data_IF_877615384493
#
_entry.id   IF_877615384493
#
_cell.length_a   1.000
_cell.length_b   1.000
_cell.length_c   1.000
_cell.angle_alpha   90.00
_cell.angle_beta   90.00
_cell.angle_gamma   90.00
#
_symmetry.space_group_name_H-M   'P 1'
#
loop_
_entity.id
_entity.type
_entity.pdbx_description
1 polymer ?
#
# COMPACT_ATOMS: atom_id res chain seq x y z
N UNK A 1 -7.23 -35.49 -61.59
CA UNK A 1 -8.38 -35.42 -60.53
C UNK A 1 -8.12 -36.44 -59.21
N UNK A 2 -7.28 -37.59 -59.76
CA UNK A 2 -6.66 -39.07 -58.40
C UNK A 2 -5.79 -38.31 -57.34
N UNK A 3 -4.62 -37.11 -58.25
CA UNK A 3 -3.79 -36.56 -57.34
C UNK A 3 -4.26 -35.77 -56.05
N UNK A 4 -5.36 -34.89 -56.46
CA UNK A 4 -5.80 -33.89 -55.67
C UNK A 4 -6.71 -34.88 -54.56
N UNK A 5 -7.46 -35.90 -54.64
CA UNK A 5 -7.96 -36.90 -54.29
C UNK A 5 -7.29 -37.19 -52.49
N UNK A 6 -6.00 -37.30 -53.03
CA UNK A 6 -5.00 -38.21 -52.52
C UNK A 6 -4.65 -37.52 -51.22
N UNK A 7 -4.38 -36.21 -51.68
CA UNK A 7 -3.99 -35.53 -51.01
C UNK A 7 -4.50 -34.44 -49.59
N UNK A 8 -6.14 -34.67 -50.18
CA UNK A 8 -6.90 -34.01 -49.68
C UNK A 8 -7.06 -34.91 -48.40
N UNK A 9 -6.92 -36.71 -48.33
CA UNK A 9 -7.38 -37.55 -47.58
C UNK A 9 -6.32 -37.19 -46.64
N UNK A 10 -5.17 -37.65 -46.97
CA UNK A 10 -3.58 -36.96 -46.47
C UNK A 10 -4.11 -36.17 -45.10
N UNK A 11 -4.45 -34.79 -45.57
CA UNK A 11 -4.71 -33.46 -45.09
C UNK A 11 -5.98 -33.77 -43.56
N UNK A 12 -6.88 -34.77 -44.01
CA UNK A 12 -8.04 -35.24 -42.94
C UNK A 12 -7.42 -36.42 -42.14
N UNK A 13 -6.41 -37.10 -41.99
CA UNK A 13 -5.67 -37.83 -41.58
C UNK A 13 -5.32 -37.30 -40.61
N UNK A 14 -4.17 -36.60 -41.17
CA UNK A 14 -3.26 -36.06 -40.15
C UNK A 14 -4.43 -35.10 -38.81
N UNK A 15 -5.06 -34.74 -38.76
CA UNK A 15 -6.25 -33.92 -37.90
C UNK A 15 -6.61 -34.82 -36.80
N UNK A 16 -6.62 -36.08 -37.25
CA UNK A 16 -7.07 -37.02 -36.40
C UNK A 16 -6.22 -37.31 -35.21
N UNK A 17 -4.73 -36.97 -35.89
CA UNK A 17 -3.41 -37.44 -34.71
C UNK A 17 -3.29 -36.47 -33.71
N UNK A 18 -4.18 -35.46 -33.80
CA UNK A 18 -4.11 -33.97 -32.80
C UNK A 18 -4.92 -34.24 -31.50
N UNK A 19 -5.30 -34.67 -31.58
CA UNK A 19 -5.68 -35.57 -29.77
C UNK A 19 -4.58 -35.45 -28.82
N UNK A 20 -3.86 -34.77 -28.71
CA UNK A 20 -2.93 -34.93 -27.25
C UNK A 20 -3.94 -34.15 -26.01
N UNK A 21 -4.68 -34.74 -25.67
CA UNK A 21 -5.46 -35.03 -24.44
C UNK A 21 -4.33 -35.19 -23.45
N UNK A 22 -3.37 -34.72 -22.93
CA UNK A 22 -2.56 -35.43 -21.58
C UNK A 22 -2.97 -35.87 -20.62
N UNK A 23 -3.50 -37.02 -19.97
CA UNK A 23 -4.60 -37.62 -18.94
C UNK A 23 -3.49 -37.35 -17.77
N UNK A 24 -2.23 -36.77 -17.54
CA UNK A 24 -1.46 -36.83 -16.48
C UNK A 24 -2.20 -35.48 -15.68
N UNK A 25 -3.05 -34.59 -15.90
CA UNK A 25 -3.55 -33.74 -15.12
C UNK A 25 -4.55 -34.26 -14.50
N UNK A 26 -4.52 -35.45 -13.12
CA UNK A 26 -4.92 -35.71 -12.56
C UNK A 26 -5.55 -35.41 -11.43
N UNK A 27 -6.57 -34.38 -11.81
CA UNK A 27 -7.63 -33.71 -10.99
C UNK A 27 -8.43 -34.93 -10.38
N UNK A 28 -8.17 -34.24 -8.77
CA UNK A 28 -9.64 -35.18 -7.99
C UNK A 28 -10.22 -34.04 -7.75
N UNK A 29 -11.78 -34.63 -7.70
CA UNK A 29 -12.76 -33.47 -7.25
C UNK A 29 -12.99 -34.06 -5.56
N UNK A 30 -12.38 -33.20 -4.77
CA UNK A 30 -12.61 -33.41 -3.28
C UNK A 30 -14.45 -32.66 -3.23
N UNK A 31 -14.74 -33.43 -2.13
CA UNK A 31 -16.41 -33.08 -1.73
C UNK A 31 -16.65 -33.13 -0.18
N UNK A 32 -17.50 -32.76 0.10
CA UNK A 32 -17.46 -32.65 1.74
C UNK A 32 -18.65 -32.23 2.38
N UNK A 33 -18.49 -32.17 3.68
CA UNK A 33 -19.52 -31.37 4.52
C UNK A 33 -18.20 -31.14 5.63
N UNK A 34 -18.50 -29.85 6.19
CA UNK A 34 -17.92 -28.68 7.60
C UNK A 34 -18.90 -28.57 8.43
N UNK A 35 -18.39 -29.43 9.84
CA UNK A 35 -18.95 -29.24 10.42
C UNK A 35 -18.42 -28.85 12.23
N UNK A 36 -19.23 -27.93 12.90
CA UNK A 36 -18.21 -27.47 13.89
C UNK A 36 -18.60 -28.08 15.10
N UNK A 37 -17.83 -27.91 16.28
CA UNK A 37 -17.67 -29.23 17.17
C UNK A 37 -17.69 -27.47 18.17
N UNK A 38 -18.69 -27.44 18.88
CA UNK A 38 -18.49 -26.32 20.03
C UNK A 38 -18.26 -27.05 21.77
N UNK A 39 -18.18 -26.49 22.37
CA UNK A 39 -17.47 -27.05 23.88
C UNK A 39 -18.73 -27.75 24.80
N UNK A 40 -19.91 -27.41 24.34
CA UNK A 40 -20.71 -28.37 24.53
C UNK A 40 -20.65 -29.78 23.83
N UNK A 41 -20.19 -30.23 22.80
CA UNK A 41 -19.72 -31.67 22.12
C UNK A 41 -20.97 -31.62 21.20
N UNK A 42 -21.84 -30.41 20.97
CA UNK A 42 -23.00 -30.39 19.43
C UNK A 42 -22.20 -30.28 18.68
N UNK A 43 -22.36 -31.50 17.63
CA UNK A 43 -22.00 -31.61 16.12
C UNK A 43 -23.21 -30.24 15.10
N UNK A 44 -22.82 -29.09 14.55
CA UNK A 44 -23.61 -28.81 13.78
C UNK A 44 -23.11 -28.31 12.83
N UNK A 45 -23.95 -28.64 11.28
CA UNK A 45 -23.71 -28.07 9.76
C UNK A 45 -22.62 -26.24 9.86
N UNK A 46 -21.65 -26.42 9.29
CA UNK A 46 -20.69 -25.12 9.57
C UNK A 46 -20.72 -24.70 7.83
N UNK A 47 -21.61 -23.47 7.62
CA UNK A 47 -21.62 -22.64 6.61
C UNK A 47 -20.52 -21.67 6.73
N UNK A 48 -20.71 -21.03 5.48
CA UNK A 48 -19.73 -20.26 5.10
C UNK A 48 -18.19 -20.42 5.51
N UNK A 49 -17.69 -21.49 5.44
CA UNK A 49 -16.06 -22.40 5.63
C UNK A 49 -15.32 -21.21 4.36
N UNK A 50 -13.84 -21.08 4.73
CA UNK A 50 -13.23 -20.59 3.56
C UNK A 50 -12.22 -21.72 3.11
N UNK A 51 -12.37 -22.36 1.99
CA UNK A 51 -11.42 -23.30 1.42
C UNK A 51 -10.84 -23.05 0.99
N UNK A 52 -9.78 -23.02 1.22
CA UNK A 52 -8.09 -22.42 0.81
C UNK A 52 -7.48 -23.39 0.02
N UNK A 53 -6.94 -23.43 -1.28
CA UNK A 53 -6.15 -24.05 -1.80
C UNK A 53 -4.86 -23.61 -2.00
N UNK A 54 -4.11 -24.19 -0.85
CA UNK A 54 -2.42 -23.80 -0.57
C UNK A 54 -1.81 -23.02 -1.98
N UNK A 55 -1.56 -23.95 -3.00
CA UNK A 55 -0.12 -23.77 -3.82
C UNK A 55 -0.69 -23.21 -5.01
N UNK A 56 -2.26 -23.17 -5.56
CA UNK A 56 -3.42 -22.68 -6.69
C UNK A 56 -3.47 -21.13 -6.28
N UNK A 57 -3.42 -21.10 -5.03
CA UNK A 57 -4.18 -19.56 -4.58
C UNK A 57 -5.73 -19.94 -4.96
N UNK A 58 -6.50 -20.51 -4.86
CA UNK A 58 -7.91 -20.59 -5.14
C UNK A 58 -8.82 -21.51 -4.06
N UNK A 59 -10.10 -20.69 -4.24
CA UNK A 59 -10.82 -21.22 -3.13
C UNK A 59 -12.43 -21.54 -3.65
N UNK A 60 -13.01 -21.88 -2.89
CA UNK A 60 -14.49 -21.92 -2.51
C UNK A 60 -14.95 -22.23 -0.95
N UNK A 61 -15.91 -21.65 -1.03
CA UNK A 61 -17.08 -21.18 0.54
C UNK A 61 -17.81 -22.68 0.33
N UNK A 62 -18.04 -23.00 1.87
CA UNK A 62 -19.26 -24.05 2.13
C UNK A 62 -20.17 -23.09 2.43
N UNK A 63 -21.93 -24.25 1.29
CA UNK A 63 -22.87 -23.89 1.52
C UNK A 63 -24.02 -23.45 3.00
N UNK A 64 -24.79 -22.59 3.24
CA UNK A 64 -26.05 -23.11 4.08
C UNK A 64 -25.86 -23.95 5.12
N UNK A 65 -25.73 -25.96 4.08
CA UNK A 65 -25.59 -26.49 4.86
C UNK A 65 -24.58 -27.17 5.36
N UNK A 66 -23.20 -26.32 5.02
CA UNK A 66 -21.52 -27.06 5.13
C UNK A 66 -21.20 -27.64 4.61
N UNK A 67 -21.56 -28.24 3.14
CA UNK A 67 -21.53 -28.94 2.23
C UNK A 67 -19.99 -27.79 1.73
N UNK A 68 -19.36 -28.51 0.27
CA UNK A 68 -18.48 -27.86 -0.07
C UNK A 68 -17.73 -28.99 -1.34
N UNK A 69 -17.50 -28.13 -2.74
CA UNK A 69 -16.77 -29.04 -3.56
C UNK A 69 -15.90 -28.13 -4.61
N UNK A 70 -14.32 -28.74 -4.24
CA UNK A 70 -13.20 -28.43 -4.76
C UNK A 70 -12.40 -29.15 -5.62
N UNK A 71 -11.59 -28.83 -7.13
CA UNK A 71 -10.63 -29.60 -8.04
C UNK A 71 -9.61 -29.64 -7.07
N UNK A 72 -8.67 -30.24 -6.80
CA UNK A 72 -7.14 -30.02 -6.22
C UNK A 72 -6.40 -31.65 -7.19
N UNK A 73 -5.03 -31.54 -7.06
CA UNK A 73 -4.36 -32.07 -7.46
C UNK A 73 -3.65 -33.07 -6.82
N UNK A 74 -3.68 -34.51 -7.14
CA UNK A 74 -2.83 -35.45 -5.64
C UNK A 74 -2.01 -34.71 -5.45
N UNK A 75 -1.68 -34.69 -3.86
CA UNK A 75 -0.40 -34.21 -2.85
C UNK A 75 -0.51 -32.70 -2.58
N UNK A 76 -1.78 -32.15 -3.41
CA UNK A 76 -2.13 -30.68 -2.97
C UNK A 76 -2.82 -30.80 -1.46
N UNK A 77 -2.47 -29.71 -0.97
CA UNK A 77 -3.12 -29.24 0.59
C UNK A 77 -3.67 -28.05 0.43
N UNK A 78 -5.42 -28.39 0.69
CA UNK A 78 -6.48 -27.44 1.39
C UNK A 78 -6.57 -27.23 2.93
N UNK A 79 -7.05 -25.91 2.82
CA UNK A 79 -6.57 -25.25 4.06
C UNK A 79 -8.38 -24.59 4.78
N UNK A 80 -8.64 -25.07 5.65
CA UNK A 80 -10.22 -24.89 5.98
C UNK A 80 -10.01 -23.75 7.08
N UNK A 81 -10.69 -22.52 6.61
CA UNK A 81 -10.61 -21.47 7.74
C UNK A 81 -11.90 -20.79 7.99
N UNK A 82 -12.28 -20.24 9.45
CA UNK A 82 -13.70 -19.23 9.62
C UNK A 82 -13.21 -19.09 11.11
N UNK A 83 -13.84 -17.68 10.70
CA UNK A 83 -13.79 -16.86 12.44
C UNK A 83 -14.48 -17.70 13.31
N UNK A 84 -13.76 -17.25 14.72
CA UNK A 84 -14.21 -18.19 15.78
C UNK A 84 -13.91 -19.94 15.49
N UNK A 85 -12.75 -20.00 14.58
CA UNK A 85 -12.63 -21.80 14.26
C UNK A 85 -11.52 -22.18 14.71
N UNK A 86 -10.89 -23.17 14.95
CA UNK A 86 -9.20 -23.40 14.42
C UNK A 86 -9.47 -23.46 13.15
N UNK A 87 -8.05 -23.07 12.65
CA UNK A 87 -7.68 -23.39 11.11
C UNK A 87 -7.32 -25.46 10.63
N UNK A 88 -8.31 -25.80 10.29
CA UNK A 88 -8.09 -27.09 9.43
C UNK A 88 -6.77 -27.27 8.74
N UNK A 89 -5.80 -28.19 7.92
CA UNK A 89 -5.45 -28.72 6.65
C UNK A 89 -5.79 -30.21 6.48
N UNK A 90 -5.55 -30.32 5.18
CA UNK A 90 -6.13 -31.85 4.93
C UNK A 90 -5.39 -31.46 3.67
N UNK A 91 -4.49 -32.56 3.67
CA UNK A 91 -3.82 -33.32 2.73
C UNK A 91 -4.08 -34.27 1.38
N UNK A 92 -4.28 -33.91 0.46
CA UNK A 92 -4.87 -35.28 -0.10
C UNK A 92 -3.71 -35.71 -0.61
N UNK A 93 -3.77 -37.36 -0.58
CA UNK A 93 -2.32 -38.31 -0.85
C UNK A 93 -2.37 -37.86 -2.12
N UNK A 94 -0.48 -38.11 -2.24
CA UNK A 94 -0.13 -38.44 -3.83
C UNK A 94 -1.05 -39.77 -4.27
N UNK A 95 -0.74 -40.42 -4.13
CA UNK A 95 -1.03 -42.46 -4.55
C UNK A 95 -2.87 -42.48 -4.55
N UNK A 96 -3.53 -41.38 -4.29
CA UNK A 96 -5.19 -41.36 -3.76
C UNK A 96 -5.77 -42.01 -5.22
N UNK A 97 -5.91 -43.27 -5.25
CA UNK A 97 -6.43 -44.02 -6.36
C UNK A 97 -7.63 -43.31 -7.62
N UNK A 98 -8.78 -42.62 -6.62
CA UNK A 98 -9.87 -42.52 -7.22
C UNK A 98 -9.71 -40.90 -7.57
N UNK A 99 -10.80 -40.37 -8.51
CA UNK A 99 -10.97 -39.78 -9.10
C UNK A 99 -11.70 -38.60 -7.93
N UNK A 100 -12.55 -39.08 -6.91
CA UNK A 100 -13.98 -38.15 -6.64
C UNK A 100 -13.50 -38.51 -5.12
N UNK A 101 -12.57 -37.77 -3.92
CA UNK A 101 -12.73 -37.77 -2.68
C UNK A 101 -14.85 -37.42 -1.73
N UNK A 102 -14.78 -37.79 -1.20
CA UNK A 102 -15.79 -37.20 -0.07
C UNK A 102 -15.26 -37.42 1.91
N UNK A 103 -15.39 -36.03 2.09
CA UNK A 103 -15.00 -35.86 3.02
C UNK A 103 -15.71 -35.06 4.36
N UNK A 104 -15.86 -35.72 5.43
CA UNK A 104 -16.32 -35.18 6.53
C UNK A 104 -15.13 -34.09 7.46
N UNK A 105 -15.49 -32.86 7.66
CA UNK A 105 -14.47 -32.11 8.09
C UNK A 105 -15.54 -31.78 9.81
N UNK A 106 -14.69 -31.65 10.47
CA UNK A 106 -15.30 -31.23 11.90
C UNK A 106 -13.94 -30.08 12.42
N UNK A 107 -14.56 -28.81 12.57
CA UNK A 107 -13.74 -27.92 13.04
C UNK A 107 -14.10 -27.60 14.49
N UNK A 108 -12.74 -27.17 15.47
CA UNK A 108 -13.41 -26.83 16.55
C UNK A 108 -13.47 -25.05 16.93
N UNK A 109 -14.30 -24.86 17.99
CA UNK A 109 -14.13 -23.27 17.91
C UNK A 109 -13.17 -23.68 18.95
N UNK A 110 -12.20 -21.99 19.01
CA UNK A 110 -11.52 -21.52 19.49
C UNK A 110 -11.82 -19.85 19.38
N UNK A 111 -11.58 -19.52 20.78
CA UNK A 111 -11.71 -18.02 21.22
C UNK A 111 -10.24 -17.13 20.72
N UNK A 112 -10.66 -16.41 20.39
CA UNK A 112 -9.53 -15.35 20.25
C UNK A 112 -9.46 -14.40 21.16
N UNK A 113 -8.90 -14.25 21.96
CA UNK A 113 -8.07 -13.34 22.88
C UNK A 113 -7.15 -12.22 22.07
N UNK A 114 -7.77 -11.64 22.59
CA UNK A 114 -7.04 -9.74 22.30
C UNK A 114 -5.82 -9.11 23.01
N UNK A 115 -5.06 -9.21 22.84
CA UNK A 115 -4.14 -8.54 23.65
C UNK A 115 -4.09 -7.12 24.06
N UNK A 116 -4.32 -6.92 25.37
CA UNK A 116 -4.47 -6.17 26.08
C UNK A 116 -3.61 -4.69 25.58
N UNK A 117 -4.27 -3.67 25.41
CA UNK A 117 -3.59 -2.69 24.87
C UNK A 117 -3.14 -1.57 26.19
N UNK A 118 -2.09 -1.42 26.42
CA UNK A 118 -1.49 -0.78 27.81
C UNK A 118 -1.44 0.85 27.66
N UNK A 119 -2.38 1.29 27.57
CA UNK A 119 -2.02 2.90 27.59
C UNK A 119 -1.42 3.09 28.58
N UNK A 120 -0.07 3.48 28.01
CA UNK A 120 0.91 4.74 28.90
C UNK A 120 0.45 6.01 28.93
N UNK A 121 0.32 6.61 29.34
CA UNK A 121 0.25 8.18 29.68
C UNK A 121 1.10 8.60 29.57
N UNK A 122 1.70 9.31 27.99
CA UNK A 122 2.86 9.78 28.10
C UNK A 122 2.88 11.07 28.87
N UNK A 123 3.32 11.28 29.63
CA UNK A 123 3.31 12.90 30.51
C UNK A 123 3.68 13.63 29.20
N UNK A 124 2.55 14.85 29.31
CA UNK A 124 3.26 16.02 28.19
C UNK A 124 4.55 16.38 29.04
N UNK A 125 5.61 16.39 27.55
CA UNK A 125 7.07 17.10 27.37
C UNK A 125 6.87 17.85 28.50
N UNK A 126 8.49 18.11 29.81
CA UNK A 126 8.65 19.17 30.21
C UNK A 126 8.82 20.18 30.11
N UNK A 127 7.93 21.19 29.49
CA UNK A 127 8.44 22.46 28.61
C UNK A 127 8.58 22.84 29.77
N UNK A 128 10.10 23.16 29.89
CA UNK A 128 10.94 23.96 30.75
C UNK A 128 10.37 25.38 30.65
N UNK A 129 10.26 26.21 31.49
CA UNK A 129 8.94 27.25 31.09
C UNK A 129 9.40 28.24 30.17
N UNK A 130 8.01 28.07 29.50
CA UNK A 130 7.40 28.84 28.64
C UNK A 130 8.52 29.64 27.62
N UNK A 131 9.64 30.40 27.19
CA UNK A 131 10.50 31.26 27.26
C UNK A 131 9.00 32.33 26.51
N UNK A 132 8.75 33.15 27.49
CA UNK A 132 7.83 34.16 27.15
C UNK A 132 7.96 34.55 25.18
N UNK A 133 7.19 34.00 24.61
CA UNK A 133 7.52 34.62 23.34
C UNK A 133 7.49 36.18 23.44
N UNK A 134 7.93 36.85 22.95
CA UNK A 134 7.69 38.70 23.52
C UNK A 134 6.35 38.69 22.06
N UNK A 135 5.20 38.99 23.09
CA UNK A 135 3.91 39.17 22.78
C UNK A 135 3.64 40.39 21.57
N UNK A 136 4.87 40.26 20.89
CA UNK A 136 4.69 41.25 19.54
C UNK A 136 4.98 40.30 18.48
N UNK A 137 3.95 40.12 17.95
CA UNK A 137 3.27 39.64 16.95
C UNK A 137 3.17 40.83 15.77
N UNK A 138 4.66 41.03 15.08
CA UNK A 138 4.80 42.19 14.52
C UNK A 138 3.56 41.67 13.23
N UNK A 139 2.39 42.17 13.44
CA UNK A 139 1.88 41.93 12.26
C UNK A 139 2.14 42.88 11.01
N UNK A 140 2.28 42.39 10.20
CA UNK A 140 3.29 44.11 9.20
C UNK A 140 1.63 44.48 9.21
N UNK A 141 1.88 45.73 9.31
CA UNK A 141 0.60 46.63 9.35
C UNK A 141 0.01 46.36 7.54
N UNK A 142 -1.30 45.76 7.94
CA UNK A 142 -1.99 45.41 6.77
C UNK A 142 -2.42 46.24 6.27
N UNK A 143 -1.55 46.92 5.21
CA UNK A 143 -1.56 48.00 4.28
C UNK A 143 -3.62 47.62 3.49
N UNK A 144 -4.28 48.44 4.58
CA UNK A 144 -5.93 48.00 4.51
C UNK A 144 -6.05 46.88 3.46
N UNK A 145 -6.77 45.79 4.02
CA UNK A 145 -7.42 44.97 3.48
C UNK A 145 -8.76 45.79 3.05
N UNK A 146 -8.44 46.53 2.19
CA UNK A 146 -10.43 46.93 1.45
C UNK A 146 -10.97 45.82 1.56
N UNK A 147 -11.43 45.10 2.28
CA UNK A 147 -12.52 44.54 2.25
C UNK A 147 -13.43 45.41 1.10
N UNK A 148 -13.61 44.84 0.42
CA UNK A 148 -14.54 44.70 -0.83
C UNK A 148 -15.82 44.95 0.12
N UNK A 149 -16.32 44.94 1.55
CA UNK A 149 -17.43 45.17 2.16
C UNK A 149 -18.05 46.45 1.25
N UNK A 150 -18.62 45.91 -0.06
CA UNK A 150 -19.99 46.64 -0.38
C UNK A 150 -20.28 48.08 0.11
N UNK A 151 -19.33 49.24 -0.25
CA UNK A 151 -19.86 50.81 -0.11
C UNK A 151 -20.30 50.99 -1.53
N UNK A 152 -21.47 51.46 -1.35
CA UNK A 152 -22.72 51.70 -2.19
C UNK A 152 -21.69 52.22 -3.48
N UNK A 153 -22.41 51.86 -4.90
CA UNK A 153 -22.02 52.43 -6.16
C UNK A 153 -21.78 53.77 -6.79
N UNK A 154 -22.09 54.60 -5.93
CA UNK A 154 -22.23 55.77 -6.13
C UNK A 154 -21.10 56.95 -4.98
N UNK A 155 -20.30 56.62 -5.46
CA UNK A 155 -19.17 57.67 -5.38
C UNK A 155 -17.72 57.94 -6.42
N UNK A 156 -17.63 59.08 -7.27
CA UNK A 156 -16.51 59.35 -7.78
C UNK A 156 -15.26 59.88 -7.23
N UNK A 157 -14.54 59.31 -7.42
CA UNK A 157 -13.03 59.78 -6.80
C UNK A 157 -12.44 58.43 -6.14
N UNK A 158 -13.19 56.99 -6.01
CA UNK A 158 -12.50 55.93 -5.80
C UNK A 158 -12.39 55.23 -6.05
N UNK A 159 -11.05 55.19 -7.09
CA UNK A 159 -10.02 53.63 -7.17
C UNK A 159 -10.65 52.37 -7.42
N UNK A 160 -11.82 51.82 -8.03
CA UNK A 160 -12.19 51.12 -8.40
C UNK A 160 -12.38 50.61 -10.14
N UNK A 161 -11.15 51.30 -10.53
CA UNK A 161 -11.24 51.29 -11.95
C UNK A 161 -10.10 50.63 -12.78
N UNK A 162 -9.78 50.15 -13.63
CA UNK A 162 -8.90 49.42 -14.13
C UNK A 162 -7.62 49.35 -14.35
N UNK A 163 -7.28 50.87 -13.93
CA UNK A 163 -6.14 51.80 -13.81
C UNK A 163 -5.53 51.17 -12.62
N UNK A 164 -6.35 51.48 -11.55
CA UNK A 164 -5.50 51.22 -9.99
C UNK A 164 -5.54 49.20 -10.09
N UNK A 165 -6.40 48.71 -11.10
CA UNK A 165 -5.89 47.14 -10.97
C UNK A 165 -4.43 47.13 -11.85
N UNK A 166 -4.07 47.90 -12.88
CA UNK A 166 -2.83 48.41 -13.27
C UNK A 166 -1.58 48.93 -13.04
N UNK A 167 -1.90 49.54 -11.66
CA UNK A 167 -1.05 49.70 -10.81
C UNK A 167 -0.40 48.83 -9.53
N UNK A 168 -1.60 48.18 -9.59
CA UNK A 168 -1.44 46.87 -8.37
C UNK A 168 -0.70 45.68 -9.34
N UNK A 169 -0.91 45.98 -10.47
CA UNK A 169 -0.26 44.97 -11.42
C UNK A 169 1.40 45.14 -12.12
N UNK A 170 1.92 46.53 -11.82
CA UNK A 170 2.82 46.55 -12.46
C UNK A 170 3.55 47.83 -11.57
N UNK A 171 3.24 48.26 -10.40
CA UNK A 171 4.02 48.98 -9.19
C UNK A 171 5.20 48.64 -8.87
N UNK A 172 6.16 49.00 -8.28
CA UNK A 172 7.17 48.91 -7.52
C UNK A 172 7.62 47.72 -6.12
N UNK A 173 5.77 47.94 -5.28
CA UNK A 173 5.61 47.26 -4.05
C UNK A 173 4.96 46.05 -4.72
N UNK A 174 4.22 45.99 -5.66
CA UNK A 174 3.51 44.94 -6.53
C UNK A 174 4.81 43.99 -6.80
N UNK A 175 5.46 44.47 -7.23
CA UNK A 175 6.85 43.30 -8.11
C UNK A 175 7.31 42.91 -6.58
N UNK A 176 7.66 43.60 -5.05
CA UNK A 176 8.22 43.29 -4.27
C UNK A 176 7.21 42.28 -3.54
N UNK A 177 5.88 42.66 -3.42
CA UNK A 177 4.75 41.36 -2.66
C UNK A 177 5.07 40.24 -3.49
N UNK A 178 4.89 40.04 -4.86
CA UNK A 178 5.09 38.39 -6.01
C UNK A 178 6.36 38.31 -5.37
N UNK A 179 7.05 38.91 -5.41
CA UNK A 179 8.84 38.34 -5.09
C UNK A 179 8.37 37.13 -3.41
N UNK A 180 8.31 38.34 -2.75
CA UNK A 180 8.31 37.22 -1.19
C UNK A 180 6.98 36.74 -1.08
N UNK A 181 5.93 36.51 -1.83
CA UNK A 181 5.06 35.16 -2.10
C UNK A 181 5.94 34.18 -2.67
N UNK A 182 6.92 34.36 -3.89
CA UNK A 182 7.16 32.88 -4.28
C UNK A 182 8.12 32.87 -3.17
N UNK A 183 9.18 33.86 -2.50
CA UNK A 183 9.76 33.42 -1.53
C UNK A 183 9.72 32.75 -0.46
N UNK A 184 8.15 32.73 -0.27
CA UNK A 184 6.98 32.06 0.92
C UNK A 184 6.97 30.82 0.35
N UNK A 185 6.81 30.60 -0.30
CA UNK A 185 6.16 29.55 -1.39
C UNK A 185 7.75 28.67 -1.29
N UNK A 186 8.65 28.52 -1.58
CA UNK A 186 10.21 28.26 -1.59
C UNK A 186 10.14 27.33 -0.68
N UNK A 187 10.27 28.09 0.53
CA UNK A 187 10.62 28.11 1.91
C UNK A 187 9.47 27.12 2.41
N UNK A 188 8.14 27.11 2.38
CA UNK A 188 7.24 26.45 2.60
C UNK A 188 7.86 24.36 1.85
N UNK A 189 8.08 24.63 0.83
CA UNK A 189 8.51 23.63 0.23
C UNK A 189 9.60 23.12 0.84
N UNK A 190 10.80 23.69 1.05
CA UNK A 190 12.01 23.32 1.96
C UNK A 190 11.24 22.95 3.50
N UNK A 191 10.73 23.85 4.15
CA UNK A 191 9.97 23.03 5.37
C UNK A 191 9.25 21.62 4.98
N UNK A 192 8.50 21.54 3.78
CA UNK A 192 7.97 20.03 3.72
C UNK A 192 8.72 18.92 3.47
N UNK A 193 9.89 19.18 2.86
CA UNK A 193 11.02 18.50 2.57
C UNK A 193 11.52 18.00 3.50
N UNK A 194 12.18 18.72 4.42
CA UNK A 194 12.87 18.78 5.38
C UNK A 194 12.27 17.51 6.50
N UNK A 195 10.69 17.97 6.87
CA UNK A 195 9.71 17.25 7.90
C UNK A 195 9.65 16.11 7.29
N UNK A 196 9.91 15.61 6.15
CA UNK A 196 9.43 14.37 5.45
C UNK A 196 10.66 13.42 5.52
N UNK A 197 12.10 14.47 5.00
CA UNK A 197 13.43 13.50 5.63
C UNK A 197 13.79 14.06 6.64
N UNK A 198 13.21 13.62 7.52
CA UNK A 198 13.97 14.13 8.94
C UNK A 198 15.36 13.26 9.21
N UNK A 199 16.48 14.14 10.05
CA UNK A 199 17.56 12.79 10.07
C UNK A 199 17.51 11.85 11.27
N UNK A 200 16.39 12.08 12.30
CA UNK A 200 15.58 10.85 13.18
C UNK A 200 15.01 9.54 12.11
N UNK A 201 14.28 10.22 11.26
CA UNK A 201 13.74 9.07 10.16
C UNK A 201 14.96 8.27 9.23
N UNK A 202 15.59 9.00 8.80
CA UNK A 202 16.85 8.67 7.40
C UNK A 202 17.40 7.96 8.95
N UNK A 203 17.83 8.32 10.13
CA UNK A 203 18.85 7.36 11.05
C UNK A 203 18.52 5.97 11.46
N UNK A 204 17.07 5.72 11.25
CA UNK A 204 16.46 4.55 11.63
C UNK A 204 16.51 3.68 10.37
N UNK A 205 16.22 4.00 8.89
CA UNK A 205 15.95 3.39 7.61
C UNK A 205 17.69 2.97 7.70
N UNK A 206 18.80 3.64 7.64
CA UNK A 206 19.78 3.42 7.22
C UNK A 206 20.88 3.12 8.00
N UNK A 207 20.46 3.34 9.48
CA UNK A 207 21.63 2.61 10.60
C UNK A 207 22.93 4.06 10.90
N UNK A 208 23.05 5.19 10.11
CA UNK A 208 23.93 5.64 9.64
C UNK A 208 23.37 6.86 11.15
N UNK A 209 24.62 7.37 12.09
CA UNK A 209 24.65 8.21 12.90
C UNK A 209 25.53 9.00 13.21
N UNK A 210 25.50 10.76 13.77
CA UNK A 210 26.81 11.39 13.52
C UNK A 210 26.93 12.09 12.31
N UNK A 211 28.24 11.95 11.84
CA UNK A 211 28.65 12.82 11.01
C UNK A 211 28.40 12.09 9.66
N UNK A 212 28.45 10.45 9.54
CA UNK A 212 28.13 9.90 8.63
C UNK A 212 26.73 10.02 8.17
N UNK A 213 25.61 10.28 8.98
CA UNK A 213 24.61 10.77 8.53
C UNK A 213 24.20 12.00 8.03
N UNK A 214 25.31 13.02 8.34
CA UNK A 214 25.49 14.42 7.82
C UNK A 214 25.99 14.10 6.58
N UNK A 215 26.68 13.30 5.68
CA UNK A 215 27.73 13.39 4.62
C UNK A 215 26.25 12.53 3.55
N UNK A 216 25.88 11.87 4.36
CA UNK A 216 24.79 10.72 3.36
C UNK A 216 23.88 11.88 3.23
N UNK A 217 23.08 12.94 4.44
CA UNK A 217 22.11 13.21 3.63
C UNK A 217 22.50 14.67 2.53
N UNK A 218 23.83 14.92 2.97
CA UNK A 218 24.24 15.80 2.25
C UNK A 218 24.34 14.98 0.28
N UNK A 219 24.99 14.09 0.49
CA UNK A 219 24.63 13.06 -0.98
C UNK A 219 23.62 12.86 -1.49
N UNK A 220 22.73 12.19 -0.41
CA UNK A 220 20.92 11.46 -0.99
C UNK A 220 20.54 13.34 -1.34
N UNK A 221 20.30 13.96 -1.92
CA UNK A 221 19.27 15.39 -2.01
C UNK A 221 18.19 14.44 -3.14
N UNK A 222 17.00 13.82 -3.09
CA UNK A 222 16.26 13.50 -4.04
C UNK A 222 15.47 14.93 -4.59
N UNK A 223 15.04 15.21 -5.48
CA UNK A 223 14.40 16.47 -6.23
C UNK A 223 12.88 16.86 -5.23
N UNK A 224 13.07 17.64 -4.57
CA UNK A 224 11.95 18.29 -3.87
C UNK A 224 10.29 17.68 -4.41
N UNK A 225 9.71 17.72 -5.35
CA UNK A 225 8.54 17.28 -6.15
C UNK A 225 8.31 16.21 -5.81
N UNK A 226 9.45 15.08 -6.26
CA UNK A 226 9.28 13.76 -5.58
C UNK A 226 9.44 13.68 -4.23
N UNK A 227 9.97 13.90 -3.20
CA UNK A 227 9.69 14.03 -1.74
C UNK A 227 8.08 14.36 -1.22
N UNK A 228 7.55 15.49 -2.21
CA UNK A 228 6.56 16.10 -1.13
C UNK A 228 4.95 15.26 -2.38
N UNK A 229 5.66 14.45 -3.15
CA UNK A 229 4.37 13.25 -3.97
C UNK A 229 4.61 12.10 -3.77
N UNK A 230 5.53 11.32 -3.40
CA UNK A 230 5.68 10.23 -3.50
C UNK A 230 5.06 9.82 -1.84
N UNK A 231 4.16 8.20 -2.33
CA UNK A 231 3.82 7.48 -1.02
C UNK A 231 5.36 7.32 -0.01
N UNK A 232 4.99 6.39 0.60
CA UNK A 232 5.84 6.08 2.09
C UNK A 232 6.98 5.12 1.37
N UNK A 233 6.27 3.86 0.98
CA UNK A 233 6.97 2.93 0.30
C UNK A 233 7.95 3.29 -0.86
N UNK A 234 8.02 4.47 -1.91
CA UNK A 234 8.78 5.31 -2.83
C UNK A 234 9.62 5.77 -2.32
N UNK A 235 9.54 6.21 -1.34
CA UNK A 235 10.51 7.39 -0.65
C UNK A 235 11.45 6.33 -0.35
N UNK A 236 11.14 5.15 0.89
CA UNK A 236 12.15 3.92 1.18
C UNK A 236 12.77 3.57 0.24
N UNK A 237 12.77 3.30 -0.93
CA UNK A 237 13.39 2.75 -1.90
C UNK A 237 14.47 3.39 -2.68
N UNK A 238 13.74 5.04 -2.13
CA UNK A 238 14.80 6.11 -3.19
C UNK A 238 15.96 6.31 -1.91
N UNK A 239 15.59 5.91 -0.66
CA UNK A 239 16.22 6.08 0.48
C UNK A 239 17.37 5.13 0.53
N UNK A 240 16.91 3.84 0.38
CA UNK A 240 17.93 2.43 0.35
C UNK A 240 18.52 2.25 -1.32
N UNK A 241 18.05 2.87 -2.15
CA UNK A 241 19.17 2.92 -3.47
C UNK A 241 19.98 4.34 -3.12
N UNK A 242 19.99 5.22 -2.68
CA UNK A 242 21.12 6.08 -2.45
C UNK A 242 21.79 5.25 -1.36
N UNK A 243 21.29 4.65 -0.46
CA UNK A 243 22.45 4.07 0.32
C UNK A 243 23.29 3.43 -0.12
N UNK A 244 22.75 2.53 -1.09
CA UNK A 244 23.59 1.23 -1.87
C UNK A 244 24.72 2.22 -2.84
N UNK A 245 24.90 3.39 -3.38
CA UNK A 245 25.28 4.20 -3.79
C UNK A 245 26.12 4.95 -2.78
N UNK A 246 25.57 5.91 -1.94
CA UNK A 246 26.58 6.03 -0.68
C UNK A 246 28.19 4.84 -0.03
N UNK A 247 27.50 3.36 0.01
CA UNK A 247 28.53 2.58 0.09
C UNK A 247 29.58 2.71 -1.26
N UNK A 248 29.18 2.31 -2.11
CA UNK A 248 29.97 2.05 -3.06
C UNK A 248 30.78 3.19 -3.61
N UNK A 249 30.56 4.29 -3.53
CA UNK A 249 31.55 5.32 -3.28
C UNK A 249 32.62 5.36 -2.04
N UNK A 250 32.26 4.85 -0.73
CA UNK A 250 33.05 4.42 0.11
C UNK A 250 34.11 3.77 -0.11
N UNK A 251 33.70 2.51 -0.98
CA UNK A 251 35.02 1.14 -1.13
C UNK A 251 35.53 1.71 -2.59
N UNK A 252 35.18 2.71 -3.10
CA UNK A 252 36.43 3.43 -4.07
C UNK A 252 37.11 4.36 -3.40
N UNK A 253 37.48 5.04 -2.44
CA UNK A 253 38.13 5.84 -2.00
C UNK A 253 39.23 5.22 -0.90
N UNK A 254 38.40 4.07 -0.45
CA UNK A 254 39.07 2.96 0.69
C UNK A 254 40.42 2.01 -0.01
N UNK A 255 40.14 2.24 -1.63
CA UNK A 255 40.95 1.13 -2.50
C UNK A 255 42.37 2.15 -3.23
N UNK A 256 43.23 2.62 -2.82
CA UNK A 256 43.56 3.72 -2.67
C UNK A 256 44.57 4.25 -1.57
#
# INVERSE_FOLDING_TARGET
>A
MTKFFLTLCLFFGMSALLSAQNPNILSVKVSGQVLSRSDSNRITPLSAVNIYHKRRRIGTISDGNGFFSINLLRGDTIIFSRIGYGTVTYILPGNFPEKKVDIKLVMQEKPYTLREVKIVAVPPPKIGPLKKQPKYVYVPPTSSVRTLSNAGANQPGLGIGPISLLYDAFSKRAKEKRLVAVLLEKDAKEKAYQARLNPDYVSELTGFYGSELDEFMAFCQPPTDFVLAAEEYDLVVAIVDCQKKFQNKDAYYQKK
#
